data_IF_786434181689
#
_entry.id   IF_786434181689
#
_cell.length_a   1.000
_cell.length_b   1.000
_cell.length_c   1.000
_cell.angle_alpha   90.00
_cell.angle_beta   90.00
_cell.angle_gamma   90.00
#
_symmetry.space_group_name_H-M   'P 1'
#
loop_
_entity.id
_entity.type
_entity.pdbx_description
1 polymer ?
#
# COMPACT_ATOMS: atom_id res chain seq x y z
N UNK A 1 3.41 -22.63 -10.56
CA UNK A 1 3.29 -21.59 -11.35
C UNK A 1 3.26 -20.19 -10.43
N UNK A 2 3.91 -19.34 -9.14
CA UNK A 2 4.15 -18.61 -8.52
C UNK A 2 3.17 -17.40 -9.06
N UNK A 3 1.60 -16.93 -7.95
CA UNK A 3 1.24 -16.05 -8.35
C UNK A 3 1.41 -14.95 -8.66
N UNK A 4 1.48 -13.36 -9.20
CA UNK A 4 2.09 -12.45 -9.15
C UNK A 4 1.82 -11.89 -7.79
N UNK A 5 0.84 -12.42 -6.93
CA UNK A 5 0.65 -11.83 -4.85
C UNK A 5 1.70 -12.35 -4.19
N UNK A 6 1.84 -13.63 -4.60
CA UNK A 6 2.86 -14.50 -3.82
C UNK A 6 4.58 -13.54 -4.18
N UNK A 7 4.60 -13.53 -5.21
CA UNK A 7 6.35 -12.73 -5.50
C UNK A 7 5.64 -11.25 -4.90
N UNK A 8 4.61 -10.31 -5.24
CA UNK A 8 5.06 -8.91 -4.32
C UNK A 8 4.94 -9.69 -2.97
N UNK A 9 4.11 -10.38 -2.41
CA UNK A 9 4.39 -10.96 -0.88
C UNK A 9 5.53 -10.93 -0.23
N UNK A 10 6.81 -11.96 -1.35
CA UNK A 10 7.70 -12.00 -1.14
C UNK A 10 8.79 -10.84 -0.81
N UNK A 11 8.59 -9.81 -1.86
CA UNK A 11 9.06 -8.74 -2.04
C UNK A 11 9.12 -8.64 -0.70
N UNK A 12 7.76 -7.77 -0.30
CA UNK A 12 7.37 -7.52 1.14
C UNK A 12 8.18 -8.07 2.36
N UNK A 13 8.99 -9.35 2.35
CA UNK A 13 9.39 -9.70 3.09
C UNK A 13 10.91 -9.23 4.03
N UNK A 14 11.21 -8.48 2.70
CA UNK A 14 12.64 -7.87 3.02
C UNK A 14 12.32 -6.45 3.45
N UNK A 15 10.78 -5.94 3.76
CA UNK A 15 10.56 -4.67 4.17
C UNK A 15 10.11 -5.14 5.02
N UNK A 16 10.60 -4.00 6.41
CA UNK A 16 9.78 -4.20 8.02
C UNK A 16 8.29 -3.93 7.92
N UNK A 17 7.72 -4.42 8.39
CA UNK A 17 6.39 -4.39 8.62
C UNK A 17 6.22 -3.01 9.02
N UNK A 18 6.64 -2.05 10.20
CA UNK A 18 6.67 -0.70 10.10
C UNK A 18 6.62 -0.11 9.04
N UNK A 19 7.89 0.07 8.12
CA UNK A 19 7.46 0.34 6.64
C UNK A 19 6.26 0.23 5.75
N UNK A 20 6.06 -0.69 6.07
CA UNK A 20 4.48 -1.44 5.58
C UNK A 20 3.38 -0.53 5.76
N UNK A 21 3.26 -0.23 7.12
CA UNK A 21 2.23 0.37 7.77
C UNK A 21 3.13 2.04 7.59
N UNK A 22 3.67 2.06 7.51
CA UNK A 22 4.16 3.41 7.29
C UNK A 22 3.85 4.08 5.52
N UNK A 23 4.24 3.24 4.90
CA UNK A 23 3.94 3.48 3.47
C UNK A 23 2.34 3.77 3.07
N UNK A 24 1.88 3.10 3.73
CA UNK A 24 -0.01 3.32 3.33
C UNK A 24 -0.12 4.12 4.19
N UNK A 25 -0.02 4.50 5.59
CA UNK A 25 -0.67 5.55 5.93
C UNK A 25 0.25 7.00 4.93
N UNK A 26 1.64 6.55 4.91
CA UNK A 26 1.48 8.22 3.52
C UNK A 26 0.92 8.09 1.99
N UNK A 27 1.19 7.39 1.47
CA UNK A 27 0.18 7.46 0.36
C UNK A 27 -1.28 7.28 0.42
N UNK A 28 -1.87 6.88 1.13
CA UNK A 28 -3.47 7.10 1.56
C UNK A 28 -3.52 8.31 1.66
N UNK A 29 -2.77 9.43 2.95
CA UNK A 29 -2.66 10.57 3.07
C UNK A 29 -2.20 11.61 2.05
N UNK A 30 -1.83 11.25 0.95
CA UNK A 30 -1.18 11.84 -0.04
C UNK A 30 -2.56 11.97 -1.15
N UNK A 31 -2.90 10.59 -1.45
CA UNK A 31 -4.51 10.57 -1.57
C UNK A 31 -5.31 11.72 -1.18
N UNK A 32 -5.92 11.58 -0.09
CA UNK A 32 -6.30 12.88 0.18
C UNK A 32 -6.39 14.35 0.00
N UNK A 33 -5.11 14.09 -0.23
CA UNK A 33 -4.47 15.93 -0.51
C UNK A 33 -4.73 15.76 -2.13
N UNK A 34 -4.22 14.89 -2.72
CA UNK A 34 -3.84 15.35 -4.18
C UNK A 34 -5.66 15.11 -5.30
N UNK A 35 -6.65 13.90 -4.31
CA UNK A 35 -7.65 14.48 -5.27
C UNK A 35 -7.94 15.50 -5.21
N UNK A 36 -8.85 16.59 -4.23
CA UNK A 36 -9.22 17.40 -3.99
C UNK A 36 -8.59 18.54 -4.83
N UNK A 37 -7.19 18.78 -5.09
CA UNK A 37 -6.68 19.21 -5.11
C UNK A 37 -6.63 19.41 -6.92
N UNK A 38 -6.87 18.07 -7.35
CA UNK A 38 -6.55 17.67 -8.60
C UNK A 38 -8.22 18.16 -9.16
N UNK A 39 -8.92 18.37 -8.91
CA UNK A 39 -10.62 18.49 -9.35
C UNK A 39 -10.61 20.24 -9.22
N UNK A 40 -10.03 21.25 -8.64
CA UNK A 40 -9.87 22.32 -8.26
C UNK A 40 -9.22 22.64 -9.75
N UNK A 41 -8.85 22.25 -10.47
CA UNK A 41 -8.84 23.20 -11.98
C UNK A 41 -6.95 22.16 -12.19
N UNK A 42 -6.48 21.36 -11.90
CA UNK A 42 -5.25 20.60 -11.45
C UNK A 42 -4.33 20.60 -13.05
N UNK A 43 -3.25 21.44 -13.11
CA UNK A 43 -2.51 21.71 -13.58
C UNK A 43 -2.09 19.65 -14.03
N UNK A 44 -1.39 19.23 -15.01
CA UNK A 44 -1.15 17.54 -15.95
C UNK A 44 -0.58 17.29 -14.59
N UNK A 45 0.61 17.29 -13.88
CA UNK A 45 1.33 16.83 -12.62
C UNK A 45 0.44 16.47 -11.54
N UNK A 46 -0.37 17.53 -10.99
CA UNK A 46 -2.00 16.98 -10.32
C UNK A 46 -2.56 15.69 -10.46
N UNK A 47 -2.89 16.01 -10.94
CA UNK A 47 -3.89 14.77 -11.54
C UNK A 47 -2.81 13.41 -11.64
N UNK A 48 -1.86 13.08 -12.47
CA UNK A 48 -1.09 12.27 -12.27
C UNK A 48 -1.16 11.95 -10.99
N UNK A 49 -0.66 12.52 -9.97
CA UNK A 49 -0.71 12.83 -8.37
C UNK A 49 -1.65 11.80 -8.19
N UNK A 50 -2.56 12.92 -7.89
CA UNK A 50 -3.43 11.81 -7.18
C UNK A 50 -4.65 10.55 -8.45
N UNK A 51 -3.71 10.28 -9.49
CA UNK A 51 -4.03 8.66 -9.88
C UNK A 51 -3.13 7.71 -8.94
N UNK A 52 -1.56 8.04 -9.28
CA UNK A 52 -1.01 7.36 -8.74
C UNK A 52 -0.83 7.36 -7.09
N UNK A 53 -0.98 8.42 -6.45
CA UNK A 53 -1.43 8.21 -4.98
C UNK A 53 -2.37 6.81 -4.60
N UNK A 54 -3.05 6.99 -5.17
CA UNK A 54 -4.02 5.59 -4.44
C UNK A 54 -3.83 4.63 -5.36
N UNK A 55 -2.97 4.57 -5.82
CA UNK A 55 -2.72 3.19 -6.77
C UNK A 55 -1.51 2.84 -5.93
N UNK A 56 -0.57 3.40 -5.15
CA UNK A 56 0.43 2.99 -4.33
C UNK A 56 -0.12 2.82 -3.06
N UNK A 57 -1.09 3.52 -2.69
CA UNK A 57 -2.06 3.24 -1.26
C UNK A 57 -2.40 1.76 -1.52
N UNK A 58 -3.30 1.62 -2.31
CA UNK A 58 -4.24 0.27 -2.77
C UNK A 58 -2.79 -1.00 -2.40
N UNK A 59 -1.52 -0.49 -3.38
CA UNK A 59 -0.67 -1.70 -3.37
C UNK A 59 0.08 -1.54 -1.72
N UNK A 60 -0.14 -0.67 -0.91
CA UNK A 60 0.69 -1.24 0.44
C UNK A 60 -0.40 -1.73 1.31
N UNK A 61 -1.26 -1.12 1.31
CA UNK A 61 -2.79 -1.86 1.95
C UNK A 61 -2.79 -3.23 1.60
N UNK A 62 -3.07 -3.65 0.54
CA UNK A 62 -2.65 -5.00 0.06
C UNK A 62 -1.47 -6.03 0.68
N UNK A 63 -0.30 -5.12 0.79
CA UNK A 63 1.10 -6.10 1.22
C UNK A 63 0.57 -6.04 3.17
N UNK A 64 -0.37 -4.79 3.62
CA UNK A 64 -0.50 -4.65 5.07
C UNK A 64 -1.23 -5.61 5.30
N UNK A 65 -2.40 -6.50 4.54
CA UNK A 65 -3.46 -6.97 4.56
C UNK A 65 -2.53 -8.75 4.98
N UNK A 66 -1.32 -8.42 4.20
CA UNK A 66 -1.19 -10.43 3.59
C UNK A 66 -0.21 -9.81 4.80
N UNK A 67 0.50 -8.90 5.26
CA UNK A 67 1.95 -8.82 6.69
C UNK A 67 1.06 -9.19 7.77
N UNK A 68 -0.31 -8.52 8.11
CA UNK A 68 -0.92 -9.13 8.65
C UNK A 68 -1.75 -10.54 8.91
N UNK A 69 -2.24 -11.07 7.92
CA UNK A 69 -2.96 -12.74 8.04
C UNK A 69 -1.41 -13.34 8.46
N UNK A 70 -0.35 -13.16 7.58
CA UNK A 70 0.64 -14.27 8.04
C UNK A 70 0.61 -14.21 9.50
N UNK A 71 0.79 -12.68 10.06
CA UNK A 71 1.13 -12.77 11.74
C UNK A 71 0.50 -13.49 12.34
N UNK A 72 -0.91 -13.56 11.85
CA UNK A 72 -2.24 -14.43 12.38
C UNK A 72 -1.78 -15.63 12.57
N UNK A 73 -1.70 -16.17 11.38
CA UNK A 73 -1.59 -17.57 11.36
C UNK A 73 0.10 -18.16 11.62
N UNK A 74 1.11 -17.03 11.97
CA UNK A 74 2.29 -17.53 12.77
C UNK A 74 1.77 -17.71 14.17
N UNK A 75 0.98 -17.00 14.85
CA UNK A 75 0.72 -16.72 16.29
C UNK A 75 -0.24 -18.02 16.80
N UNK A 76 -1.16 -18.61 15.76
CA UNK A 76 -2.58 -19.83 15.54
C UNK A 76 -1.30 -20.83 15.73
N UNK A 77 -0.14 -20.84 15.09
CA UNK A 77 0.45 -22.41 15.02
C UNK A 77 2.02 -22.35 16.63
N UNK A 78 1.62 -21.24 17.60
CA UNK A 78 2.18 -21.14 18.36
C UNK A 78 1.68 -21.43 19.87
N UNK A 79 0.17 -21.26 19.43
CA UNK A 79 -0.80 -21.76 20.73
C UNK A 79 -0.68 -23.50 20.32
#
# INVERSE_FOLDING_TARGET
>A
MQSLWERIAASSVATPFGVIVMQAIVWVGMSAIWIPWALNGGDVIRVVLAIISPLLATYWVVALVFGIRRRREARERRD
#
